data_IF_561013297624
#
_entry.id   IF_561013297624
#
_cell.length_a   1.000
_cell.length_b   1.000
_cell.length_c   1.000
_cell.angle_alpha   90.00
_cell.angle_beta   90.00
_cell.angle_gamma   90.00
#
_symmetry.space_group_name_H-M   'P 1'
#
loop_
_entity.id
_entity.type
_entity.pdbx_description
1 polymer ?
#
# COMPACT_ATOMS: atom_id res chain seq x y z
N UNK A 1 18.00 6.52 -3.23
CA UNK A 1 16.63 6.24 -4.54
C UNK A 1 16.88 7.16 -5.64
N UNK A 2 16.93 8.98 -5.48
CA UNK A 2 16.89 9.50 -6.51
C UNK A 2 17.66 9.34 -7.57
N UNK A 3 18.73 8.47 -7.03
CA UNK A 3 19.91 7.60 -8.05
C UNK A 3 20.07 6.70 -8.80
N UNK A 4 18.27 6.01 -9.15
CA UNK A 4 17.53 4.76 -9.69
C UNK A 4 16.64 4.84 -10.64
N UNK A 5 16.28 5.79 -11.46
CA UNK A 5 15.44 6.86 -12.26
C UNK A 5 13.76 5.97 -11.73
N UNK A 6 13.60 6.50 -10.63
CA UNK A 6 12.09 6.58 -9.89
C UNK A 6 11.55 7.38 -10.47
N UNK A 7 10.49 7.24 -11.28
CA UNK A 7 9.45 8.37 -12.03
C UNK A 7 8.58 8.41 -10.77
N UNK A 8 7.91 7.37 -10.11
CA UNK A 8 6.68 7.78 -8.81
C UNK A 8 7.35 7.20 -7.74
N UNK A 9 6.61 7.67 -6.80
CA UNK A 9 6.74 6.95 -5.60
C UNK A 9 5.06 7.12 -5.11
N UNK A 10 4.90 5.56 -4.56
CA UNK A 10 3.21 5.67 -3.96
C UNK A 10 3.36 5.03 -2.14
N UNK A 11 2.30 5.49 -1.60
CA UNK A 11 2.10 5.21 -0.16
C UNK A 11 0.83 4.52 -0.30
N UNK A 12 0.90 3.25 0.23
CA UNK A 12 -0.34 2.32 -0.06
C UNK A 12 -1.75 2.53 1.52
N UNK A 13 -1.22 3.29 2.06
CA UNK A 13 -2.22 3.85 3.25
C UNK A 13 -1.56 3.61 4.72
N UNK A 14 -2.32 3.09 5.28
CA UNK A 14 -1.81 3.34 7.25
C UNK A 14 -0.49 4.13 7.34
N UNK A 15 -0.69 5.38 7.27
CA UNK A 15 0.28 6.50 7.82
C UNK A 15 0.16 6.43 9.19
N UNK A 16 -1.02 6.37 9.84
CA UNK A 16 -1.18 6.72 11.41
C UNK A 16 -1.17 5.02 12.25
N UNK A 17 -1.03 5.28 13.17
CA UNK A 17 -1.21 4.26 13.95
C UNK A 17 -0.15 3.77 14.33
N UNK A 18 0.95 4.10 13.42
CA UNK A 18 2.61 2.94 13.71
C UNK A 18 3.56 3.51 14.55
N UNK A 19 3.29 4.71 15.53
CA UNK A 19 4.25 4.57 16.67
C UNK A 19 4.96 5.69 16.53
N UNK A 20 5.12 6.48 15.25
CA UNK A 20 6.10 7.50 14.85
C UNK A 20 4.99 8.69 14.92
N UNK A 21 5.79 9.42 14.50
CA UNK A 21 5.37 10.99 14.61
C UNK A 21 4.96 11.09 12.89
N UNK A 22 3.25 11.47 13.25
CA UNK A 22 2.25 11.11 12.30
C UNK A 22 2.54 12.36 11.37
N UNK A 23 2.48 13.77 11.82
CA UNK A 23 2.72 14.92 11.52
C UNK A 23 3.97 15.32 10.86
N UNK A 24 5.05 14.73 11.02
CA UNK A 24 6.27 15.07 10.51
C UNK A 24 6.28 13.61 8.73
N UNK A 25 5.46 12.58 9.10
CA UNK A 25 5.23 11.59 7.99
C UNK A 25 4.25 12.39 7.06
N UNK A 26 3.11 13.11 7.14
CA UNK A 26 2.15 14.03 6.50
C UNK A 26 3.00 15.25 5.71
N UNK A 27 3.81 15.33 6.66
CA UNK A 27 4.79 16.43 5.94
C UNK A 27 5.50 15.99 4.77
N UNK A 28 6.00 14.91 4.84
CA UNK A 28 7.26 14.42 3.84
C UNK A 28 6.18 14.51 2.82
N UNK A 29 5.44 13.27 3.06
CA UNK A 29 4.34 12.90 2.14
C UNK A 29 3.48 14.17 0.96
N UNK A 30 3.56 14.88 1.60
CA UNK A 30 3.17 16.53 0.79
C UNK A 30 4.13 17.02 0.41
N UNK A 31 5.15 16.93 0.97
CA UNK A 31 6.66 18.07 0.42
C UNK A 31 6.93 17.40 -0.85
N UNK A 32 7.03 16.12 -0.59
CA UNK A 32 7.45 15.24 -1.83
C UNK A 32 6.45 14.57 -2.92
N UNK A 33 5.08 15.05 -2.57
CA UNK A 33 3.92 14.87 -3.77
C UNK A 33 4.28 13.29 -4.20
N UNK A 34 3.84 13.00 -2.40
CA UNK A 34 3.75 11.04 -2.55
C UNK A 34 2.55 11.02 -3.05
N UNK A 35 1.96 10.59 -4.42
CA UNK A 35 0.92 9.37 -4.00
C UNK A 35 0.36 8.50 -3.45
N UNK A 36 -0.75 9.20 -2.70
CA UNK A 36 -1.08 8.08 -0.86
C UNK A 36 -2.19 8.25 -1.17
N UNK A 37 -2.80 6.76 -0.74
CA UNK A 37 -3.70 6.56 -0.77
C UNK A 37 -4.88 6.42 1.04
N UNK A 38 -6.12 6.38 0.88
CA UNK A 38 -6.44 6.06 2.67
C UNK A 38 -6.17 4.76 2.81
N UNK A 39 -5.80 4.46 4.08
CA UNK A 39 -6.02 2.89 4.26
C UNK A 39 -7.21 2.97 5.91
N UNK A 40 -6.84 2.20 6.32
CA UNK A 40 -8.22 1.47 6.91
C UNK A 40 -7.94 1.79 8.62
N UNK A 41 -6.97 2.51 8.82
CA UNK A 41 -6.14 3.04 10.20
C UNK A 41 -6.44 4.78 10.11
N UNK A 42 -6.45 5.01 8.75
CA UNK A 42 -6.90 6.48 8.57
C UNK A 42 -8.23 7.03 8.91
N UNK A 43 -8.76 5.91 8.23
CA UNK A 43 -10.40 5.46 8.55
C UNK A 43 -11.06 5.83 9.65
N UNK A 44 -10.19 4.92 10.45
CA UNK A 44 -10.38 4.52 11.77
C UNK A 44 -10.16 5.58 12.78
N UNK A 45 -9.29 6.35 12.36
CA UNK A 45 -8.75 8.02 13.28
C UNK A 45 -9.53 8.87 12.74
N UNK A 46 -10.14 8.81 11.10
CA UNK A 46 -11.33 10.15 11.43
C UNK A 46 -12.68 9.92 11.39
N UNK A 47 -13.15 8.50 11.46
CA UNK A 47 -14.41 8.17 12.16
C UNK A 47 -14.42 7.97 13.53
N UNK A 48 -13.53 7.81 14.36
CA UNK A 48 -13.25 7.87 15.91
C UNK A 48 -13.34 6.39 16.14
N UNK A 49 -12.96 5.43 15.33
CA UNK A 49 -13.20 3.65 15.55
C UNK A 49 -12.19 3.26 15.88
N UNK A 50 -12.00 2.24 16.88
CA UNK A 50 -10.67 1.25 16.91
C UNK A 50 -9.91 2.16 18.11
N UNK A 51 -10.18 3.40 18.74
CA UNK A 51 -9.12 3.93 19.35
C UNK A 51 -8.98 3.34 20.86
N UNK A 52 -9.03 2.15 20.91
CA UNK A 52 -8.45 1.52 22.08
C UNK A 52 -7.43 0.58 21.79
N UNK A 53 -7.06 0.80 20.71
CA UNK A 53 -5.97 -0.34 20.27
C UNK A 53 -4.75 0.03 20.50
N UNK A 54 -3.42 -0.10 21.06
CA UNK A 54 -2.50 0.12 20.88
C UNK A 54 -1.59 1.26 20.05
N UNK A 55 -0.86 1.81 20.51
CA UNK A 55 -0.56 3.09 19.52
C UNK A 55 -1.25 4.00 19.07
N UNK A 56 -3.00 3.66 18.85
CA UNK A 56 -3.84 4.95 18.53
C UNK A 56 -3.45 5.85 18.90
N UNK A 57 -3.55 6.78 17.32
CA UNK A 57 -3.34 8.26 17.22
C UNK A 57 -4.42 9.39 17.54
N UNK A 58 -4.60 9.98 18.06
CA UNK A 58 -5.57 11.00 18.15
C UNK A 58 -5.13 11.91 17.57
N UNK A 59 -6.70 12.18 17.01
CA UNK A 59 -6.74 13.54 16.29
C UNK A 59 -6.36 14.96 16.95
N UNK A 60 -6.31 15.05 18.09
CA UNK A 60 -6.69 16.35 19.43
C UNK A 60 -4.17 16.03 18.70
N UNK A 61 -4.10 15.14 18.33
CA UNK A 61 -2.66 15.59 18.59
C UNK A 61 -1.78 15.92 17.23
N UNK A 62 -2.75 15.59 16.36
CA UNK A 62 -2.37 16.18 14.93
C UNK A 62 -2.59 17.89 14.22
N UNK A 63 -1.79 18.46 14.11
CA UNK A 63 -1.73 19.57 13.01
C UNK A 63 -2.61 19.94 11.88
N UNK A 64 -4.05 21.07 12.01
CA UNK A 64 -4.60 20.86 10.96
C UNK A 64 -4.42 20.78 9.68
N UNK A 65 -2.74 20.98 9.27
CA UNK A 65 -2.02 20.48 8.05
C UNK A 65 -2.20 18.67 7.88
N UNK A 66 -2.38 18.10 8.60
CA UNK A 66 -2.04 16.64 8.48
C UNK A 66 -3.67 16.32 8.82
N UNK A 67 -4.40 17.02 9.59
CA UNK A 67 -6.00 16.40 9.62
C UNK A 67 -6.46 16.57 8.05
N UNK A 68 -6.22 17.63 7.34
CA UNK A 68 -6.69 17.89 6.67
C UNK A 68 -6.18 17.28 5.00
N UNK A 69 -4.89 17.04 5.38
CA UNK A 69 -4.48 16.00 4.00
C UNK A 69 -4.64 14.34 4.47
N UNK A 70 -4.99 13.79 5.74
CA UNK A 70 -6.00 12.83 5.66
C UNK A 70 -7.06 12.73 5.07
N UNK A 71 -7.43 13.82 5.24
CA UNK A 71 -9.32 13.66 4.94
C UNK A 71 -9.23 13.37 3.78
N UNK A 72 -8.22 14.20 3.26
CA UNK A 72 -8.25 14.18 1.71
C UNK A 72 -8.20 13.26 0.55
N UNK A 73 -7.26 12.48 1.45
CA UNK A 73 -7.01 11.04 1.16
C UNK A 73 -7.89 10.54 0.13
N UNK A 74 -7.57 9.74 -1.16
CA UNK A 74 -8.40 9.09 -2.14
C UNK A 74 -8.78 7.36 -1.44
N UNK A 75 -9.40 6.98 -1.80
CA UNK A 75 -9.21 5.39 -1.46
C UNK A 75 -8.80 4.65 -2.46
N UNK A 76 -8.78 5.05 -3.66
CA UNK A 76 -7.82 4.58 -4.92
C UNK A 76 -7.11 5.58 -5.74
N UNK A 77 -6.34 5.20 -6.37
CA UNK A 77 -6.01 6.22 -7.48
C UNK A 77 -5.12 5.23 -8.71
N UNK A 78 -6.11 5.51 -9.74
CA UNK A 78 -5.77 5.03 -10.97
C UNK A 78 -4.32 5.46 -12.00
N UNK A 79 -3.82 4.69 -12.44
CA UNK A 79 -2.42 5.14 -13.00
C UNK A 79 -2.14 4.42 -14.49
N UNK A 80 -1.44 5.28 -15.55
CA UNK A 80 -1.49 4.15 -16.68
C UNK A 80 0.20 3.44 -16.48
N UNK A 81 0.53 2.60 -17.17
CA UNK A 81 1.64 1.15 -17.25
C UNK A 81 2.16 1.49 -18.71
N UNK A 82 3.19 0.80 -18.99
CA UNK A 82 3.18 0.51 -20.28
C UNK A 82 2.42 -0.44 -20.59
N UNK A 83 2.25 -1.14 -19.66
CA UNK A 83 1.52 -2.78 -20.21
C UNK A 83 -0.26 -2.96 -19.43
N UNK A 84 -0.83 -1.53 -19.42
CA UNK A 84 -2.02 -1.83 -19.13
C UNK A 84 -2.28 -0.59 -17.89
N UNK A 85 -3.31 -0.37 -17.44
CA UNK A 85 -4.15 0.44 -16.28
C UNK A 85 -3.74 0.17 -14.83
N UNK A 86 -3.19 0.67 -14.22
CA UNK A 86 -2.89 0.08 -12.95
C UNK A 86 -3.46 0.69 -11.79
N UNK A 87 -3.93 -0.14 -10.64
CA UNK A 87 -4.82 0.77 -9.59
C UNK A 87 -4.00 0.30 -8.32
N UNK A 88 -4.04 1.72 -6.96
CA UNK A 88 -3.61 1.81 -6.31
C UNK A 88 -4.15 1.87 -5.33
N UNK A 89 -4.25 0.68 -4.16
CA UNK A 89 -5.19 1.53 -3.30
C UNK A 89 -4.85 0.56 -1.85
N UNK A 90 -5.43 0.60 -0.57
CA UNK A 90 -5.21 -0.35 0.54
C UNK A 90 -5.39 -1.52 1.00
N UNK A 91 -6.56 -2.06 0.52
CA UNK A 91 -7.21 -3.44 0.38
C UNK A 91 -7.19 -3.88 -0.87
N UNK A 92 -8.57 -4.36 -1.07
CA UNK A 92 -8.93 -4.46 -2.21
C UNK A 92 -9.57 -3.29 -2.77
N UNK A 93 -9.86 -3.22 -3.98
CA UNK A 93 -10.55 -1.54 -4.43
C UNK A 93 -10.52 -0.87 -3.69
N UNK A 94 -11.68 -0.57 -3.28
CA UNK A 94 -12.59 0.53 -2.17
C UNK A 94 -12.87 -0.32 -0.79
N UNK A 95 -12.19 -1.30 -0.63
CA UNK A 95 -12.54 -1.75 0.62
C UNK A 95 -11.27 -2.03 0.96
N UNK A 96 -11.11 -1.09 2.24
CA UNK A 96 -9.28 -1.21 2.91
C UNK A 96 -9.50 -2.72 3.72
N UNK A 97 -10.16 -3.27 3.91
CA UNK A 97 -10.10 -4.73 4.68
C UNK A 97 -10.20 -6.14 4.17
N UNK A 98 -11.00 -5.48 2.29
CA UNK A 98 -10.51 -6.95 1.95
C UNK A 98 -8.57 -7.06 1.61
N UNK A 99 -8.54 -8.77 1.97
CA UNK A 99 -6.99 -8.79 1.58
C UNK A 99 -6.76 -10.17 0.58
N UNK A 100 -5.50 -10.13 0.00
CA UNK A 100 -5.60 -11.43 -0.94
C UNK A 100 -3.92 -11.70 -0.04
N UNK A 101 -3.91 -12.73 0.48
CA UNK A 101 -2.45 -13.33 1.13
C UNK A 101 -1.15 -14.52 0.05
N UNK A 102 0.13 -14.25 0.02
CA UNK A 102 0.94 -15.20 -0.30
C UNK A 102 0.06 -17.00 -0.74
N UNK A 103 -0.16 -17.40 0.63
CA UNK A 103 -0.85 -18.73 0.97
C UNK A 103 -2.68 -18.69 0.86
N UNK A 104 -3.25 -18.18 0.33
CA UNK A 104 -5.06 -18.05 -0.17
C UNK A 104 -4.51 -18.76 -1.60
N UNK A 105 -5.57 -20.27 -1.31
CA UNK A 105 -5.71 -21.08 -2.25
C UNK A 105 -7.17 -21.52 -2.44
N UNK A 106 -7.52 -21.57 -2.92
CA UNK A 106 -9.06 -22.77 -3.48
C UNK A 106 -10.43 -21.80 -2.59
N UNK A 107 -11.15 -22.57 -1.75
CA UNK A 107 -12.15 -21.69 -1.42
C UNK A 107 -11.83 -20.17 -0.84
N UNK A 108 -10.73 -19.89 -0.46
CA UNK A 108 -10.52 -18.58 0.45
C UNK A 108 -10.28 -17.72 -0.70
N UNK A 109 -9.73 -17.88 -1.99
CA UNK A 109 -9.80 -17.27 -3.07
C UNK A 109 -10.85 -17.04 -4.03
N UNK A 110 -11.69 -18.39 -3.85
CA UNK A 110 -12.87 -18.45 -4.41
C UNK A 110 -14.34 -17.41 -3.71
N UNK A 111 -13.80 -17.11 -2.54
CA UNK A 111 -15.59 -16.39 -2.03
C UNK A 111 -14.63 -15.06 -1.83
N UNK A 112 -13.51 -14.91 -1.74
CA UNK A 112 -13.35 -13.42 -2.12
C UNK A 112 -13.85 -12.54 -3.03
N UNK A 113 -15.37 -12.49 -2.64
CA UNK A 113 -15.89 -10.98 -3.81
C UNK A 113 -15.24 -9.88 -4.07
N UNK A 114 -14.33 -9.07 -3.33
CA UNK A 114 -13.77 -8.07 -3.77
C UNK A 114 -12.61 -8.83 -4.71
N UNK A 115 -11.89 -9.61 -4.91
CA UNK A 115 -11.10 -10.14 -5.66
C UNK A 115 -11.80 -10.80 -6.66
N UNK A 116 -12.97 -11.49 -6.46
CA UNK A 116 -14.00 -11.94 -7.97
C UNK A 116 -14.17 -10.83 -8.52
N UNK A 117 -14.79 -9.87 -8.13
CA UNK A 117 -14.99 -8.64 -8.82
C UNK A 117 -14.11 -7.98 -9.93
N UNK A 118 -12.77 -7.70 -9.07
CA UNK A 118 -11.85 -7.30 -9.67
C UNK A 118 -11.24 -8.34 -11.28
N UNK A 119 -10.87 -9.43 -11.03
CA UNK A 119 -11.19 -10.37 -12.01
C UNK A 119 -11.84 -10.79 -12.74
N UNK A 120 -13.00 -10.31 -12.63
CA UNK A 120 -14.43 -10.18 -13.68
C UNK A 120 -14.59 -9.01 -14.71
N UNK A 121 -14.09 -7.62 -13.83
CA UNK A 121 -14.02 -6.53 -14.26
C UNK A 121 -13.19 -6.51 -15.77
N UNK A 122 -12.31 -7.28 -15.82
CA UNK A 122 -10.93 -7.06 -16.46
C UNK A 122 -10.31 -5.52 -16.69
N UNK A 123 -10.87 -4.70 -16.09
CA UNK A 123 -10.12 -3.60 -15.97
C UNK A 123 -8.45 -2.88 -15.68
N UNK A 124 -8.36 -3.51 -14.71
CA UNK A 124 -6.76 -3.57 -14.42
C UNK A 124 -5.70 -4.23 -14.85
N UNK A 125 -4.63 -4.19 -15.65
CA UNK A 125 -3.25 -5.20 -15.35
C UNK A 125 -3.00 -5.50 -14.05
N UNK A 126 -2.55 -4.37 -13.41
CA UNK A 126 -1.91 -4.36 -12.02
C UNK A 126 -2.76 -3.55 -10.88
N UNK A 127 -2.57 -4.40 -10.03
CA UNK A 127 -3.09 -3.76 -8.63
C UNK A 127 -1.76 -3.92 -7.29
N UNK A 128 -1.63 -2.50 -6.66
CA UNK A 128 -0.71 -2.36 -5.90
C UNK A 128 -1.41 -1.95 -4.59
N UNK A 129 -0.87 -2.67 -3.60
CA UNK A 129 -1.52 -2.12 -2.21
C UNK A 129 -0.57 -3.00 -1.25
N UNK A 130 -1.49 -2.68 0.33
CA UNK A 130 -0.81 -3.09 1.48
C UNK A 130 -1.64 -3.66 2.45
N UNK A 131 -1.69 -3.33 3.62
CA UNK A 131 -3.21 -4.07 4.71
C UNK A 131 -2.57 -5.38 4.84
N UNK A 132 -2.23 -6.59 4.27
CA UNK A 132 -2.20 -7.76 4.87
C UNK A 132 -0.61 -7.70 5.31
N UNK A 133 0.13 -6.67 5.13
CA UNK A 133 1.93 -6.42 5.35
C UNK A 133 2.75 -8.04 5.14
N UNK A 134 2.34 -8.36 4.35
CA UNK A 134 3.16 -9.86 3.81
C UNK A 134 3.38 -9.31 1.68
N UNK A 135 4.68 -9.14 1.88
CA UNK A 135 5.30 -8.42 0.18
C UNK A 135 4.73 -9.85 -0.39
N UNK A 136 4.27 -9.52 -1.55
CA UNK A 136 3.62 -10.62 -2.53
C UNK A 136 3.54 -10.17 -4.08
N UNK A 137 3.72 -11.09 -5.24
CA UNK A 137 3.05 -10.57 -6.19
C UNK A 137 2.11 -11.78 -6.48
N UNK A 138 0.84 -12.22 -6.86
CA UNK A 138 -0.25 -13.09 -7.62
C UNK A 138 -0.62 -12.21 -8.98
N UNK A 139 -0.56 -13.44 -9.87
CA UNK A 139 -1.62 -13.18 -10.65
C UNK A 139 -3.10 -13.88 -10.74
N UNK A 140 -3.89 -13.19 -11.13
CA UNK A 140 -5.32 -13.92 -11.37
C UNK A 140 -6.16 -13.75 -12.81
N UNK A 141 -5.78 -14.61 -13.74
CA UNK A 141 -5.79 -14.09 -15.19
C UNK A 141 -4.89 -13.15 -15.54
N UNK A 142 -5.70 -12.09 -16.35
CA UNK A 142 -5.02 -10.57 -16.30
C UNK A 142 -4.47 -9.50 -15.53
N UNK A 143 -4.97 -9.59 -14.15
CA UNK A 143 -4.65 -8.70 -13.17
C UNK A 143 -3.72 -9.65 -12.32
N UNK A 144 -2.26 -8.46 -12.31
CA UNK A 144 -1.12 -8.89 -11.34
C UNK A 144 -1.61 -8.14 -9.98
N UNK A 145 -1.75 -8.70 -8.71
CA UNK A 145 -1.50 -7.87 -7.53
C UNK A 145 0.11 -8.00 -7.34
N UNK A 146 0.35 -6.78 -6.76
CA UNK A 146 1.82 -6.49 -5.96
C UNK A 146 1.65 -5.92 -4.53
N UNK A 147 1.75 -6.76 -3.18
CA UNK A 147 1.60 -5.82 -2.23
C UNK A 147 2.99 -5.52 -1.77
N UNK A 148 3.11 -4.24 -1.54
CA UNK A 148 4.18 -3.67 -0.67
C UNK A 148 5.15 -4.15 0.32
N UNK A 149 3.71 -4.73 1.15
CA UNK A 149 4.65 -5.41 2.48
C UNK A 149 4.06 -4.97 3.69
N UNK A 150 4.97 -3.79 4.38
CA UNK A 150 4.74 -3.16 5.64
C UNK A 150 6.09 -2.75 6.01
N UNK A 151 6.31 -1.23 6.55
CA UNK A 151 6.88 -0.54 6.85
C UNK A 151 7.12 -0.66 8.16
N UNK A 152 5.98 -1.17 8.97
CA UNK A 152 6.19 -1.43 10.40
C UNK A 152 6.91 -2.45 11.04
N UNK A 153 7.94 -1.78 12.10
CA UNK A 153 9.34 -2.62 12.58
C UNK A 153 9.27 -3.80 13.33
N UNK A 154 7.55 -3.96 13.57
CA UNK A 154 7.84 -4.98 14.78
C UNK A 154 7.56 -6.70 13.56
N UNK A 155 6.99 -6.21 12.36
CA UNK A 155 7.12 -7.27 10.84
C UNK A 155 8.01 -7.20 10.36
N UNK A 156 8.21 -7.38 9.03
CA UNK A 156 9.15 -7.63 7.99
C UNK A 156 9.31 -6.31 7.18
N UNK A 157 9.85 -5.12 7.93
CA UNK A 157 10.18 -4.02 7.45
C UNK A 157 10.83 -3.84 5.97
N UNK A 158 10.36 -3.34 4.93
CA UNK A 158 10.22 -3.46 3.32
C UNK A 158 9.21 -2.27 2.80
N UNK A 159 9.98 -2.48 1.33
CA UNK A 159 9.29 -1.96 0.16
C UNK A 159 9.70 -2.46 -1.04
N UNK A 160 8.86 -2.17 -1.95
CA UNK A 160 9.02 -2.93 -3.64
C UNK A 160 9.27 -1.47 -4.28
N UNK A 161 10.26 -2.13 -5.47
CA UNK A 161 10.35 -1.45 -6.42
C UNK A 161 9.60 -2.03 -7.79
N UNK A 162 9.04 -1.26 -9.02
CA UNK A 162 8.10 -2.06 -9.82
C UNK A 162 9.14 -1.39 -11.25
N UNK A 163 9.01 -2.42 -12.23
CA UNK A 163 10.02 -2.13 -13.73
C UNK A 163 8.55 -2.39 -14.58
N UNK A 164 7.68 -1.68 -15.20
CA UNK A 164 6.96 -2.13 -15.65
C UNK A 164 7.10 -2.36 -17.01
N UNK A 165 8.14 -1.41 -17.82
CA UNK A 165 8.67 -1.82 -18.73
C UNK A 165 9.23 -3.17 -19.45
N UNK A 166 10.22 -3.46 -17.83
CA UNK A 166 11.36 -4.61 -17.88
C UNK A 166 10.41 -5.64 -17.30
N UNK A 167 9.04 -5.69 -16.92
CA UNK A 167 8.11 -6.82 -16.33
C UNK A 167 8.93 -7.07 -15.07
N UNK A 168 9.38 -6.86 -14.10
CA UNK A 168 9.76 -7.03 -12.53
C UNK A 168 9.06 -6.23 -11.74
N UNK A 169 9.35 -6.76 -10.58
CA UNK A 169 9.33 -6.35 -8.87
C UNK A 169 10.38 -6.69 -8.55
N UNK A 170 11.39 -5.74 -7.47
CA UNK A 170 12.41 -6.21 -6.71
C UNK A 170 11.90 -4.98 -5.22
N UNK A 171 11.74 -6.64 -4.30
CA UNK A 171 11.53 -6.49 -2.53
C UNK A 171 12.41 -6.06 -1.86
N UNK A 172 12.54 -5.00 -1.15
CA UNK A 172 13.56 -4.38 0.10
C UNK A 172 13.44 -4.63 1.15
N UNK A 173 13.89 -5.10 2.00
CA UNK A 173 14.11 -4.95 3.79
C UNK A 173 15.22 -4.25 4.20
N UNK A 174 14.45 -3.66 5.26
CA UNK A 174 15.50 -2.79 5.66
C UNK A 174 16.48 -3.77 7.22
N UNK A 175 17.91 -3.56 6.92
CA UNK A 175 18.42 -4.71 7.99
C UNK A 175 19.24 -3.70 8.67
N UNK A 176 19.52 -2.70 8.53
CA UNK A 176 19.84 -1.33 9.77
C UNK A 176 19.80 -0.10 9.16
N UNK A 177 20.03 0.68 10.46
CA UNK A 177 19.72 2.38 10.51
C UNK A 177 20.26 2.77 9.02
N UNK A 178 19.42 3.07 8.26
CA UNK A 178 19.52 3.52 6.92
C UNK A 178 20.54 2.49 5.78
N UNK A 179 20.06 0.69 5.99
CA UNK A 179 21.00 0.05 5.12
C UNK A 179 19.33 -0.48 4.53
N UNK A 180 19.30 -0.70 3.18
CA UNK A 180 18.38 -1.65 2.31
C UNK A 180 19.14 -2.56 1.60
N UNK A 181 18.64 -3.86 1.57
CA UNK A 181 19.02 -5.17 0.88
C UNK A 181 17.95 -5.07 0.07
N UNK A 182 18.09 -5.84 -1.35
CA UNK A 182 17.25 -6.72 -1.76
C UNK A 182 16.77 -7.96 -1.24
N UNK A 183 15.96 -7.76 -0.91
CA UNK A 183 15.34 -9.95 -0.37
C UNK A 183 15.13 -10.63 -1.90
N UNK A 184 14.14 -9.79 -3.03
CA UNK A 184 14.07 -11.05 -4.09
C UNK A 184 13.87 -10.17 -4.86
N UNK A 185 13.97 -10.93 -6.30
CA UNK A 185 13.22 -9.87 -7.60
C UNK A 185 12.60 -11.64 -8.07
N UNK A 186 10.93 -10.84 -8.53
CA UNK A 186 10.07 -11.59 -9.14
C UNK A 186 9.39 -11.00 -10.54
N UNK A 187 9.30 -11.63 -11.82
CA UNK A 187 9.33 -11.52 -12.91
C UNK A 187 7.56 -11.00 -13.33
N UNK A 188 6.95 -10.28 -13.91
CA UNK A 188 5.66 -9.76 -13.98
C UNK A 188 5.18 -10.72 -15.42
#
# INVERSE_FOLDING_TARGET
MRSQNIFNIFCVGDIVDGGNDVNRCCQILQAEKIISVLGNHERWLLNNQMRQLKNATSLDNLTKKSQSFLKYLPTTFEFSTSQGLGLLCHGLDKNDMAMVKPDDYGYAIEVNYDLQKLIKEQKYKYMINGHSHCPMVRSFQDLTIINAGTLKKEHHPGFVTINFHASYVSFYKFIAQNRIEIEKIIDL
#
